data_IF_154483865466
#
_entry.id   IF_154483865466
#
_cell.length_a   1.000
_cell.length_b   1.000
_cell.length_c   1.000
_cell.angle_alpha   90.00
_cell.angle_beta   90.00
_cell.angle_gamma   90.00
#
_symmetry.space_group_name_H-M   'P 1'
#
loop_
_entity.id
_entity.type
_entity.pdbx_description
1 polymer ?
#
# COMPACT_ATOMS: atom_id res chain seq x y z
N UNK A 1 -15.98 -6.90 3.16
CA UNK A 1 -15.24 -6.61 2.30
C UNK A 1 -14.74 -7.18 1.24
N UNK A 2 -15.23 -8.06 0.70
CA UNK A 2 -15.18 -9.25 -0.73
C UNK A 2 -15.12 -8.43 -2.03
N UNK A 3 -16.03 -7.14 -2.33
CA UNK A 3 -15.68 -6.51 -3.69
C UNK A 3 -13.98 -5.94 -4.16
N UNK A 4 -13.46 -4.84 -3.49
CA UNK A 4 -12.56 -4.30 -3.39
C UNK A 4 -11.27 -5.40 -3.61
N UNK A 5 -11.24 -6.23 -2.87
CA UNK A 5 -10.16 -6.92 -2.78
C UNK A 5 -10.14 -8.51 -3.87
N UNK A 6 -11.15 -8.71 -4.77
CA UNK A 6 -11.36 -9.09 -5.48
C UNK A 6 -11.18 -8.30 -6.76
N UNK A 7 -11.62 -7.25 -7.05
CA UNK A 7 -11.07 -6.19 -8.31
C UNK A 7 -9.96 -6.10 -8.20
N UNK A 8 -8.71 -5.89 -7.18
CA UNK A 8 -7.48 -5.32 -7.75
C UNK A 8 -6.74 -6.11 -7.01
N UNK A 9 -6.87 -7.67 -7.32
CA UNK A 9 -6.36 -8.69 -6.98
C UNK A 9 -4.76 -9.18 -7.35
N UNK A 10 -5.03 -8.49 -8.70
CA UNK A 10 -3.77 -9.41 -9.80
C UNK A 10 -2.71 -8.05 -9.71
N UNK A 11 -3.25 -6.94 -9.76
CA UNK A 11 -2.23 -5.43 -9.33
C UNK A 11 -2.14 -5.75 -8.05
N UNK A 12 -2.56 -6.31 -7.05
CA UNK A 12 -2.30 -6.42 -5.21
C UNK A 12 -1.14 -7.79 -5.46
N UNK A 13 -1.38 -8.50 -6.38
CA UNK A 13 -0.01 -9.50 -6.41
C UNK A 13 0.99 -8.89 -6.82
N UNK A 14 0.55 -8.45 -8.12
CA UNK A 14 2.21 -7.79 -8.45
C UNK A 14 2.74 -6.79 -7.84
N UNK A 15 2.52 -5.87 -7.32
CA UNK A 15 3.20 -4.64 -5.94
C UNK A 15 3.50 -5.67 -5.23
N UNK A 16 2.60 -7.01 -4.36
CA UNK A 16 2.99 -7.53 -3.40
C UNK A 16 4.59 -8.46 -3.71
N UNK A 17 4.73 -9.01 -5.20
CA UNK A 17 6.03 -9.52 -5.65
C UNK A 17 6.72 -8.55 -5.92
N UNK A 18 7.04 -7.59 -6.35
CA UNK A 18 7.86 -6.08 -6.54
C UNK A 18 8.55 -6.04 -5.30
N UNK A 19 7.33 -6.02 -4.00
CA UNK A 19 7.82 -5.47 -3.01
C UNK A 19 8.62 -6.15 -2.07
N UNK A 20 8.41 -7.76 -1.90
CA UNK A 20 8.62 -8.72 -1.59
C UNK A 20 10.38 -8.96 -1.91
N UNK A 21 10.33 -8.61 -3.01
CA UNK A 21 11.65 -8.92 -3.78
C UNK A 21 12.61 -7.76 -3.93
N UNK A 22 12.27 -6.50 -3.24
CA UNK A 22 12.88 -4.67 -3.23
C UNK A 22 13.45 -5.18 -1.79
N UNK A 23 12.39 -6.13 -0.90
CA UNK A 23 12.29 -5.78 0.75
C UNK A 23 13.89 -6.75 0.81
N UNK A 24 13.86 -7.76 0.29
CA UNK A 24 14.85 -8.70 0.22
C UNK A 24 16.15 -8.25 -0.38
N UNK A 25 16.17 -7.60 -1.10
CA UNK A 25 17.72 -7.36 -2.27
C UNK A 25 17.98 -5.87 -1.54
N UNK A 26 17.28 -4.82 -1.23
CA UNK A 26 17.45 -3.73 -1.05
C UNK A 26 17.13 -3.54 0.21
N UNK A 27 16.14 -3.26 1.02
CA UNK A 27 15.87 -2.90 2.29
C UNK A 27 16.51 -3.98 3.25
N UNK A 28 17.00 -4.83 3.38
CA UNK A 28 16.94 -5.71 4.72
C UNK A 28 19.03 -5.60 4.25
N UNK A 29 19.47 -5.24 3.00
CA UNK A 29 20.88 -4.88 2.83
C UNK A 29 21.06 -3.79 3.41
N UNK A 30 19.90 -2.41 3.96
CA UNK A 30 20.28 -1.37 4.50
C UNK A 30 19.93 -0.57 3.42
N UNK A 31 19.93 -0.76 1.72
CA UNK A 31 19.92 -0.15 1.00
C UNK A 31 18.48 0.76 0.87
N UNK A 32 18.83 2.08 1.01
CA UNK A 32 17.03 3.02 0.77
C UNK A 32 16.95 3.76 -0.33
N UNK A 33 16.21 2.57 -1.78
CA UNK A 33 16.11 3.60 -2.77
C UNK A 33 15.08 4.19 -2.47
N UNK A 34 14.75 5.76 -3.08
CA UNK A 34 13.43 6.74 -3.42
C UNK A 34 12.77 6.31 -4.26
N UNK A 35 11.71 6.51 -4.01
CA UNK A 35 10.89 5.70 -5.56
C UNK A 35 11.70 4.52 -6.15
N UNK A 36 11.38 3.15 -4.81
CA UNK A 36 11.23 1.79 -5.46
C UNK A 36 10.44 1.52 -6.97
N UNK A 37 11.76 0.21 -7.47
CA UNK A 37 11.02 -0.01 -8.94
C UNK A 37 9.87 -0.64 -8.37
N UNK A 38 8.75 -0.63 -7.17
CA UNK A 38 7.90 -0.96 -7.27
C UNK A 38 7.01 0.16 -7.61
N UNK A 39 6.85 1.49 -7.98
CA UNK A 39 6.25 2.58 -7.51
C UNK A 39 4.90 2.91 -8.59
N UNK A 40 5.19 2.21 -9.60
CA UNK A 40 4.46 2.14 -10.76
C UNK A 40 3.40 1.33 -10.42
N UNK A 41 3.60 -0.18 -10.09
CA UNK A 41 2.32 -0.94 -9.95
C UNK A 41 1.79 -0.48 -8.29
N UNK A 42 2.69 0.25 -7.38
CA UNK A 42 2.09 0.94 -6.64
C UNK A 42 0.68 1.52 -7.00
N UNK A 43 0.89 2.58 -7.69
CA UNK A 43 0.24 3.61 -8.42
C UNK A 43 -1.37 3.30 -8.77
N UNK A 44 -1.07 1.93 -9.63
CA UNK A 44 -1.90 1.05 -10.42
C UNK A 44 -3.08 1.15 -9.22
N UNK A 45 -1.91 0.31 -8.23
CA UNK A 45 -2.91 -0.40 -7.42
C UNK A 45 -3.41 0.41 -6.24
N UNK A 46 -3.01 2.00 -6.18
CA UNK A 46 -3.87 2.75 -5.80
C UNK A 46 -5.14 3.66 -5.98
N UNK A 47 -5.16 3.36 -7.35
CA UNK A 47 -5.98 4.05 -8.23
C UNK A 47 -7.07 2.82 -8.21
N UNK A 48 -6.73 1.73 -8.48
CA UNK A 48 -7.68 0.61 -8.28
C UNK A 48 -8.68 0.57 -6.69
N UNK A 49 -8.07 0.48 -5.73
CA UNK A 49 -8.38 1.01 -4.29
C UNK A 49 -8.96 2.09 -4.58
N UNK A 50 -9.18 3.20 -4.54
CA UNK A 50 -9.39 4.34 -4.53
C UNK A 50 -10.61 4.46 -5.48
N UNK A 51 -10.24 4.06 -6.15
CA UNK A 51 -12.40 3.72 -7.39
C UNK A 51 -12.97 2.44 -6.92
N UNK A 52 -12.48 1.66 -5.67
CA UNK A 52 -13.25 0.76 -5.69
C UNK A 52 -13.43 1.13 -3.99
N UNK A 53 -12.57 2.18 -2.81
CA UNK A 53 -13.10 2.26 -1.74
C UNK A 53 -14.27 3.59 -1.65
N UNK A 54 -13.83 4.56 -3.07
CA UNK A 54 -15.74 5.47 -3.33
C UNK A 54 -16.78 5.18 -3.22
N UNK A 55 -16.80 3.83 -3.26
CA UNK A 55 -17.87 3.49 -3.26
C UNK A 55 -18.42 2.78 -2.51
N UNK A 56 -17.49 2.71 -1.49
CA UNK A 56 -18.01 2.03 0.02
C UNK A 56 -18.28 3.16 0.95
N UNK A 57 -19.19 3.63 2.14
CA UNK A 57 -19.84 4.50 2.18
C UNK A 57 -18.49 4.65 3.59
N UNK A 58 -17.20 5.12 3.50
CA UNK A 58 -15.78 5.08 4.14
C UNK A 58 -15.45 6.13 4.12
N UNK A 59 -15.79 7.41 3.59
CA UNK A 59 -15.21 8.80 3.52
C UNK A 59 -15.29 9.49 4.85
N UNK A 60 -15.53 8.55 6.32
CA UNK A 60 -15.76 9.64 7.54
C UNK A 60 -14.67 9.56 8.34
N UNK A 61 -13.73 8.21 8.06
CA UNK A 61 -12.66 6.80 8.87
C UNK A 61 -11.44 7.41 8.57
N UNK A 62 -11.27 7.73 6.87
CA UNK A 62 -10.35 7.90 6.39
C UNK A 62 -9.36 9.10 6.66
N UNK A 63 -9.89 9.91 6.97
CA UNK A 63 -9.53 11.27 7.37
C UNK A 63 -8.89 11.64 8.86
N UNK A 64 -8.99 10.23 9.62
CA UNK A 64 -7.29 10.13 10.48
C UNK A 64 -6.11 10.26 10.27
N UNK A 65 -5.40 10.98 10.49
CA UNK A 65 -4.21 11.34 10.01
C UNK A 65 -3.15 10.22 10.51
N UNK A 66 -2.65 9.08 9.96
CA UNK A 66 -1.81 8.73 9.76
C UNK A 66 -0.51 9.05 10.47
N UNK A 67 -0.89 9.19 11.88
CA UNK A 67 0.30 10.41 12.54
C UNK A 67 0.06 10.26 14.07
N UNK A 68 -0.61 8.93 14.57
CA UNK A 68 -0.48 9.02 15.94
C UNK A 68 0.62 7.63 16.03
N UNK A 69 1.86 7.68 15.90
CA UNK A 69 3.10 7.09 16.82
C UNK A 69 2.37 6.76 18.11
N UNK A 70 2.30 4.98 18.66
CA UNK A 70 2.53 5.19 20.10
C UNK A 70 3.04 6.16 20.81
N UNK A 71 3.34 6.47 22.46
CA UNK A 71 4.37 7.23 22.54
C UNK A 71 5.09 5.97 23.32
N UNK A 72 6.31 6.02 23.19
CA UNK A 72 7.47 4.90 23.79
C UNK A 72 7.28 5.25 25.12
N UNK A 73 6.56 4.38 25.80
CA UNK A 73 6.49 3.71 27.32
C UNK A 73 7.94 4.41 27.69
N UNK A 74 8.30 4.97 28.65
CA UNK A 74 9.51 5.63 29.16
C UNK A 74 9.71 4.28 30.58
#
# INVERSE_FOLDING_TARGET
>A
MEGARSACAGLQAEYTQCMRTWFKDKFLQGEFIPNSDCHAAFEELRDCISLHFQNEAIKASASRPHGESPPAGR
#
